data_IF_946222641481
#
_entry.id   IF_946222641481
#
_cell.length_a   1.000
_cell.length_b   1.000
_cell.length_c   1.000
_cell.angle_alpha   90.00
_cell.angle_beta   90.00
_cell.angle_gamma   90.00
#
_symmetry.space_group_name_H-M   'P 1'
#
loop_
_entity.id
_entity.type
_entity.pdbx_description
1 polymer ?
#
# COMPACT_ATOMS: atom_id res chain seq x y z
N UNK A 1 -0.04 7.04 18.51
CA UNK A 1 0.26 6.48 17.07
C UNK A 1 1.52 5.81 16.71
N UNK A 2 1.55 4.95 16.05
CA UNK A 2 2.97 4.26 15.99
C UNK A 2 3.58 3.94 14.80
N UNK A 3 2.96 4.64 14.09
CA UNK A 3 3.42 4.69 12.40
C UNK A 3 4.73 5.68 12.18
N UNK A 4 5.68 5.05 11.96
CA UNK A 4 6.97 5.83 11.92
C UNK A 4 7.33 6.06 10.32
N UNK A 5 8.27 6.81 9.84
CA UNK A 5 9.01 6.71 8.26
C UNK A 5 9.19 5.01 7.52
N UNK A 6 9.51 4.29 8.94
CA UNK A 6 10.46 3.32 8.51
C UNK A 6 9.24 2.05 8.85
N UNK A 7 8.17 2.03 8.95
CA UNK A 7 6.67 1.33 9.29
C UNK A 7 6.90 0.28 8.52
N UNK A 8 7.49 -1.14 8.51
CA UNK A 8 7.41 -2.53 8.17
C UNK A 8 6.69 -3.01 9.16
N UNK A 9 5.85 -3.67 8.19
CA UNK A 9 4.48 -4.58 9.17
C UNK A 9 4.58 -5.57 8.55
N UNK A 10 3.83 -6.92 9.53
CA UNK A 10 3.83 -8.15 9.08
C UNK A 10 2.72 -8.99 9.69
N UNK A 11 1.83 -9.11 9.06
CA UNK A 11 0.93 -10.58 9.42
C UNK A 11 1.33 -11.87 9.30
N UNK A 12 0.08 -13.01 9.75
CA UNK A 12 0.41 -14.32 9.35
C UNK A 12 1.23 -14.84 8.39
N UNK A 13 1.20 -14.38 7.11
CA UNK A 13 1.20 -14.84 5.97
C UNK A 13 1.56 -13.72 4.78
N UNK A 14 1.90 -12.55 5.43
CA UNK A 14 2.57 -11.23 4.72
C UNK A 14 3.47 -10.17 4.80
N UNK A 15 3.78 -10.01 4.35
CA UNK A 15 4.97 -9.07 4.46
C UNK A 15 4.85 -7.59 4.42
N UNK A 16 4.44 -6.74 4.78
CA UNK A 16 4.35 -5.26 4.16
C UNK A 16 5.24 -4.36 4.33
N UNK A 17 6.00 -4.16 3.78
CA UNK A 17 7.06 -2.60 3.34
C UNK A 17 7.02 -1.74 2.70
N UNK A 18 7.25 -0.50 3.10
CA UNK A 18 6.97 1.24 2.63
C UNK A 18 7.61 0.75 0.99
N UNK A 19 6.83 1.21 -0.10
CA UNK A 19 6.92 1.65 -0.94
C UNK A 19 8.12 2.47 -1.47
N UNK A 20 9.31 1.58 -2.08
CA UNK A 20 10.30 2.55 -2.68
C UNK A 20 10.39 2.36 -4.60
N UNK A 21 10.74 3.45 -5.07
CA UNK A 21 11.14 3.17 -6.74
C UNK A 21 11.42 2.09 -7.21
N UNK A 22 12.10 1.78 -6.67
CA UNK A 22 12.74 0.03 -6.93
C UNK A 22 11.79 -0.99 -7.22
N UNK A 23 10.59 -0.41 -6.56
CA UNK A 23 9.29 -1.72 -6.44
C UNK A 23 8.73 -1.45 -7.88
N UNK A 24 8.86 -0.69 -8.62
CA UNK A 24 8.09 -0.15 -10.29
C UNK A 24 8.17 -1.20 -10.74
N UNK A 25 8.69 -2.30 -11.03
CA UNK A 25 8.37 -3.38 -12.13
C UNK A 25 6.65 -4.19 -11.46
N UNK A 26 6.92 -4.53 -9.91
CA UNK A 26 6.06 -4.66 -9.21
C UNK A 26 4.20 -4.22 -9.89
N UNK A 27 4.44 -3.00 -9.14
CA UNK A 27 3.79 -1.55 -9.08
C UNK A 27 2.95 -1.14 -10.83
N UNK A 28 4.08 -1.86 -11.69
CA UNK A 28 3.75 -1.13 -13.31
C UNK A 28 2.65 -2.49 -13.28
N UNK A 29 2.93 -4.05 -13.18
CA UNK A 29 2.07 -5.08 -13.47
C UNK A 29 0.61 -4.64 -12.85
N UNK A 30 0.80 -4.10 -11.26
CA UNK A 30 -0.72 -3.63 -10.63
C UNK A 30 -1.25 -2.97 -11.41
N UNK A 31 -0.74 -1.67 -12.07
CA UNK A 31 -1.48 -0.43 -11.88
C UNK A 31 -1.81 -0.23 -13.28
N UNK A 32 -1.43 -1.63 -14.10
CA UNK A 32 -1.63 -1.58 -15.70
C UNK A 32 -2.57 -2.41 -15.76
N UNK A 33 -2.89 -3.57 -15.23
CA UNK A 33 -3.64 -4.38 -14.82
C UNK A 33 -5.07 -3.61 -15.69
N UNK A 34 -5.78 -4.47 -16.74
CA UNK A 34 -6.85 -3.95 -17.02
C UNK A 34 -8.22 -4.19 -16.33
N UNK A 35 -8.17 -5.24 -15.33
CA UNK A 35 -9.00 -6.05 -14.59
C UNK A 35 -9.02 -5.60 -13.66
N UNK A 36 -8.17 -4.57 -12.48
CA UNK A 36 -7.93 -3.73 -11.92
C UNK A 36 -8.26 -2.20 -11.83
N UNK A 37 -7.97 -1.92 -13.53
CA UNK A 37 -8.40 -0.95 -13.83
C UNK A 37 -10.46 -0.60 -13.81
N UNK A 38 -10.33 -1.76 -14.51
CA UNK A 38 -12.07 -1.90 -14.99
C UNK A 38 -13.05 -1.92 -13.42
N UNK A 39 -12.32 -2.90 -12.02
CA UNK A 39 -12.86 -2.44 -11.14
C UNK A 39 -12.74 -0.97 -10.24
N UNK A 40 -11.58 -0.49 -10.22
CA UNK A 40 -11.64 0.83 -9.98
C UNK A 40 -11.73 1.97 -10.31
N UNK A 41 -12.44 1.72 -12.01
CA UNK A 41 -12.88 2.34 -12.64
C UNK A 41 -12.13 3.77 -12.72
N UNK A 42 -10.52 3.31 -13.00
CA UNK A 42 -9.66 4.33 -12.87
C UNK A 42 -8.60 3.65 -14.22
N UNK A 43 -7.97 4.73 -15.22
CA UNK A 43 -6.84 4.06 -16.23
C UNK A 43 -5.97 3.70 -16.34
N UNK A 44 -5.27 2.30 -16.50
CA UNK A 44 -4.16 1.89 -16.65
C UNK A 44 -3.36 3.15 -16.52
N UNK A 45 -1.79 3.10 -15.84
CA UNK A 45 -0.56 3.93 -15.65
C UNK A 45 -0.07 3.24 -17.53
N UNK A 46 0.78 4.44 -17.77
CA UNK A 46 0.93 4.21 -19.11
C UNK A 46 2.75 4.07 -19.49
N UNK A 47 3.62 3.76 -18.48
CA UNK A 47 5.02 3.67 -18.31
C UNK A 47 5.15 3.54 -17.44
N UNK A 48 6.20 2.81 -17.22
CA UNK A 48 7.30 2.00 -16.09
C UNK A 48 7.64 3.57 -15.02
N UNK A 49 8.31 4.43 -15.78
CA UNK A 49 8.99 5.70 -15.29
C UNK A 49 7.82 6.44 -14.78
N UNK A 50 6.30 6.42 -15.37
CA UNK A 50 5.04 7.32 -14.54
C UNK A 50 5.03 6.45 -13.18
N UNK A 51 5.16 5.06 -13.35
CA UNK A 51 5.01 4.34 -11.79
C UNK A 51 6.15 4.58 -10.60
N UNK A 52 7.60 4.56 -11.36
CA UNK A 52 8.61 4.72 -10.87
C UNK A 52 8.49 6.28 -10.08
N UNK A 53 8.27 7.08 -10.37
CA UNK A 53 7.57 8.34 -10.55
C UNK A 53 6.52 8.62 -9.27
N UNK A 54 5.28 7.94 -9.15
CA UNK A 54 4.15 7.76 -8.14
C UNK A 54 4.90 7.31 -6.98
N UNK A 55 5.92 6.30 -7.19
CA UNK A 55 6.17 5.34 -5.56
C UNK A 55 7.18 6.43 -5.35
N UNK A 56 8.25 7.15 -5.78
CA UNK A 56 8.92 8.10 -5.04
C UNK A 56 8.38 9.36 -4.59
N UNK A 57 7.11 10.07 -5.06
CA UNK A 57 6.29 10.62 -4.68
C UNK A 57 5.39 10.33 -2.74
N UNK A 58 4.92 8.83 -3.22
CA UNK A 58 4.54 8.10 -2.03
C UNK A 58 5.73 7.74 -0.75
N UNK A 59 6.66 7.66 -1.48
CA UNK A 59 8.12 7.83 -0.42
C UNK A 59 8.25 9.00 0.16
N UNK A 60 8.07 10.30 -0.73
CA UNK A 60 8.43 11.73 0.07
C UNK A 60 7.18 11.60 0.94
N UNK A 61 6.25 11.63 0.92
CA UNK A 61 4.95 11.80 1.45
C UNK A 61 4.60 10.88 2.86
N UNK A 62 5.45 9.96 2.88
CA UNK A 62 5.73 8.78 3.93
C UNK A 62 6.82 9.89 5.05
N UNK A 63 7.57 9.99 4.47
CA UNK A 63 9.16 10.95 4.72
C UNK A 63 8.17 12.07 5.52
N UNK A 64 7.63 12.69 5.08
CA UNK A 64 6.61 13.55 5.37
C UNK A 64 5.75 13.75 6.62
N UNK A 65 5.54 12.25 6.70
CA UNK A 65 4.60 11.86 7.81
C UNK A 65 2.95 12.00 7.59
N UNK A 66 3.15 12.06 6.01
CA UNK A 66 1.69 12.54 5.69
C UNK A 66 0.75 11.33 4.53
N UNK A 67 1.18 9.61 4.37
CA UNK A 67 0.83 9.60 3.73
C UNK A 67 1.71 8.10 4.11
N UNK A 68 0.97 6.92 4.12
CA UNK A 68 1.68 5.12 4.20
C UNK A 68 1.22 4.88 3.14
N UNK A 69 2.04 3.51 1.87
CA UNK A 69 1.78 3.33 1.05
C UNK A 69 3.00 1.94 1.51
N UNK A 70 2.15 0.76 1.62
CA UNK A 70 2.79 -0.80 1.60
C UNK A 70 2.69 -1.52 0.23
N UNK A 71 3.76 -1.93 0.18
CA UNK A 71 4.09 -3.50 -0.78
C UNK A 71 3.70 -4.26 0.22
N UNK A 72 2.71 -5.25 -0.86
CA UNK A 72 2.58 -6.83 -0.12
C UNK A 72 2.88 -7.85 -0.71
N UNK A 73 3.71 -8.56 0.16
CA UNK A 73 4.37 -9.91 -0.55
C UNK A 73 3.99 -11.31 0.42
N UNK A 74 4.23 -12.30 -0.16
CA UNK A 74 3.62 -13.32 0.62
C UNK A 74 5.26 -14.04 1.44
N UNK A 75 5.20 -14.06 2.62
CA UNK A 75 6.48 -14.37 3.87
C UNK A 75 6.90 -15.58 3.32
N UNK A 76 6.11 -16.49 2.54
CA UNK A 76 6.49 -18.08 2.46
C UNK A 76 7.31 -17.76 0.72
N UNK A 77 7.07 -16.90 -0.14
CA UNK A 77 7.67 -16.96 -1.32
C UNK A 77 8.36 -15.96 -1.73
N UNK A 78 7.61 -14.74 -0.91
CA UNK A 78 8.39 -13.42 -1.70
C UNK A 78 7.20 -12.85 -2.45
N UNK A 79 6.33 -13.60 -3.00
CA UNK A 79 5.43 -13.15 -4.75
C UNK A 79 5.36 -11.74 -4.23
N UNK A 80 4.46 -10.98 -4.69
CA UNK A 80 4.44 -9.40 -4.63
C UNK A 80 2.22 -9.81 -4.89
N UNK A 81 1.74 -9.55 -3.65
CA UNK A 81 0.47 -9.69 -3.73
C UNK A 81 -0.15 -8.48 -3.97
N UNK A 82 -0.10 -7.12 -3.93
CA UNK A 82 -0.40 -5.88 -4.30
C UNK A 82 0.10 -5.14 -3.26
N UNK A 83 -0.89 -3.99 -2.93
CA UNK A 83 -0.40 -2.55 -2.28
C UNK A 83 -1.98 -2.41 -0.94
N UNK A 84 -1.61 -1.65 -0.09
CA UNK A 84 -2.12 -1.07 0.75
C UNK A 84 -2.03 0.24 1.89
N UNK A 85 -3.18 1.14 1.69
CA UNK A 85 -2.34 2.35 1.54
C UNK A 85 -3.07 2.88 2.95
N UNK A 86 -2.69 4.06 3.49
CA UNK A 86 -3.28 4.42 4.71
C UNK A 86 -2.91 6.30 5.00
N UNK A 87 -3.76 6.63 4.92
CA UNK A 87 -3.77 8.34 5.70
C UNK A 87 -4.47 9.02 6.51
N UNK A 88 -4.34 10.17 7.17
CA UNK A 88 -5.62 10.72 7.84
C UNK A 88 -5.79 11.76 6.73
N UNK A 89 -7.19 11.60 6.80
CA UNK A 89 -8.06 12.15 5.87
C UNK A 89 -8.38 13.84 6.60
N UNK A 90 -7.53 14.47 7.24
CA UNK A 90 -7.86 15.77 7.75
C UNK A 90 -6.95 16.13 8.78
N UNK A 91 -5.37 15.78 7.72
CA UNK A 91 -3.72 16.24 8.49
C UNK A 91 -3.71 17.48 9.02
N UNK A 92 -4.22 18.60 8.72
CA UNK A 92 -4.37 20.04 9.26
C UNK A 92 -4.94 19.71 10.85
N UNK A 93 -5.81 18.66 11.60
CA UNK A 93 -6.22 18.39 12.14
C UNK A 93 -5.35 17.34 13.36
N UNK A 94 -4.74 18.00 14.49
CA UNK A 94 -4.45 16.52 15.23
C UNK A 94 -4.85 16.82 16.81
N UNK A 95 -5.24 15.48 17.42
CA UNK A 95 -4.60 14.22 16.73
C UNK A 95 -5.68 13.56 16.16
N UNK A 96 -5.19 13.09 14.93
CA UNK A 96 -5.61 12.62 13.87
C UNK A 96 -6.53 11.13 14.34
N UNK A 97 -8.02 11.53 14.08
CA UNK A 97 -8.79 10.57 14.53
C UNK A 97 -9.62 10.32 13.23
N UNK A 98 -9.44 10.00 12.42
CA UNK A 98 -10.05 9.25 11.35
C UNK A 98 -9.25 9.20 10.11
N UNK A 99 -9.24 8.15 9.39
CA UNK A 99 -8.04 7.24 8.65
C UNK A 99 -8.43 7.18 6.80
N UNK A 100 -8.11 7.23 6.13
CA UNK A 100 -8.71 6.58 4.66
C UNK A 100 -7.81 5.18 4.86
N UNK A 101 -7.95 4.43 4.32
CA UNK A 101 -7.57 3.33 3.90
C UNK A 101 -7.68 2.61 2.61
N UNK A 102 -7.16 2.42 1.51
CA UNK A 102 -6.94 1.47 0.22
C UNK A 102 -6.25 0.70 -0.03
N UNK A 103 -6.73 -0.19 -0.67
CA UNK A 103 -5.93 -1.47 -0.96
C UNK A 103 -6.15 -2.44 -2.78
N UNK A 104 -4.80 -2.42 -3.48
CA UNK A 104 -5.15 -2.96 -4.65
C UNK A 104 -4.30 -4.68 -4.81
N UNK A 105 -5.22 -5.52 -4.97
CA UNK A 105 -4.48 -7.01 -4.73
C UNK A 105 -4.56 -7.03 -6.57
N UNK A 106 -3.27 -8.04 -6.91
CA UNK A 106 -3.18 -8.65 -8.02
C UNK A 106 -3.95 -10.07 -8.21
N UNK A 107 -5.15 -9.95 -9.33
CA UNK A 107 -6.50 -10.84 -9.78
C UNK A 107 -6.07 -11.87 -8.95
N UNK A 108 -4.79 -12.43 -9.20
CA UNK A 108 -4.58 -14.25 -9.06
C UNK A 108 -4.02 -14.46 -7.23
N UNK A 109 -4.20 -13.81 -6.74
CA UNK A 109 -4.21 -13.39 -4.89
C UNK A 109 -5.54 -13.47 -4.41
N UNK A 110 -6.64 -13.03 -5.50
CA UNK A 110 -8.07 -12.45 -4.96
C UNK A 110 -8.87 -13.95 -3.65
N UNK A 111 -9.61 -13.43 -2.97
CA UNK A 111 -10.31 -14.27 -2.31
C UNK A 111 -9.55 -15.34 -1.54
N UNK A 112 -8.49 -15.22 -0.92
CA UNK A 112 -7.64 -15.57 -0.25
C UNK A 112 -7.52 -15.01 1.71
N UNK A 113 -8.42 -13.97 1.52
CA UNK A 113 -7.91 -13.73 3.13
C UNK A 113 -7.35 -12.49 2.77
N UNK A 114 -6.32 -12.12 1.93
CA UNK A 114 -5.26 -11.41 1.77
C UNK A 114 -5.23 -10.35 2.38
N UNK A 115 -6.44 -9.17 1.67
CA UNK A 115 -6.83 -7.55 1.70
C UNK A 115 -7.25 -7.64 3.32
N UNK A 116 -8.00 -8.54 3.76
CA UNK A 116 -8.55 -8.80 4.80
C UNK A 116 -7.18 -8.51 6.01
N UNK A 117 -6.49 -9.44 6.12
CA UNK A 117 -5.48 -9.72 6.58
C UNK A 117 -4.34 -8.39 7.05
N UNK A 118 -4.04 -8.07 5.59
CA UNK A 118 -3.42 -6.72 5.53
C UNK A 118 -3.97 -5.29 6.19
N UNK A 119 -5.47 -4.99 6.53
CA UNK A 119 -5.86 -4.15 6.80
C UNK A 119 -5.98 -4.10 8.34
N UNK A 120 -6.14 -5.41 8.70
CA UNK A 120 -5.89 -6.01 10.36
C UNK A 120 -4.57 -5.25 11.05
N UNK A 121 -3.60 -5.57 9.97
CA UNK A 121 -2.07 -4.92 10.53
C UNK A 121 -1.95 -3.82 10.42
N UNK A 122 -2.78 -2.96 9.36
CA UNK A 122 -2.33 -1.73 9.44
C UNK A 122 -3.12 -0.87 10.52
N UNK A 123 -4.80 -1.28 11.05
CA UNK A 123 -5.18 -0.79 11.74
C UNK A 123 -4.83 -0.96 13.11
N UNK A 124 -4.38 -1.86 13.07
CA UNK A 124 -3.45 -2.20 15.14
C UNK A 124 -2.25 -1.24 14.77
N UNK A 125 -1.57 -0.76 13.64
CA UNK A 125 -0.38 -0.15 13.42
C UNK A 125 -0.62 1.42 13.74
N UNK A 126 -1.59 1.84 13.07
CA UNK A 126 -2.45 3.31 13.47
C UNK A 126 -2.75 3.36 15.10
N UNK A 127 -3.53 2.35 15.66
CA UNK A 127 -3.71 2.15 16.75
C UNK A 127 -3.04 1.73 17.78
N UNK A 128 -2.00 1.33 17.67
CA UNK A 128 -0.71 0.84 18.60
C UNK A 128 -0.35 2.09 19.52
N UNK A 129 -0.16 1.67 21.05
CA UNK A 129 0.17 2.90 21.72
C UNK A 129 1.99 2.64 22.12
#
# INVERSE_FOLDING_TARGET
MKLSGRSVLMSERLHLEPVQARDAADFYALWSSPTLAQVAGIDPVGSLDEVAAGLAQFERLRLMGMYWKWRLSLRSSGDFVGEIEAYPTRPQIQPWTEWGIGYSLMSNHWRQGYATEALNAVILAIFEH
#
